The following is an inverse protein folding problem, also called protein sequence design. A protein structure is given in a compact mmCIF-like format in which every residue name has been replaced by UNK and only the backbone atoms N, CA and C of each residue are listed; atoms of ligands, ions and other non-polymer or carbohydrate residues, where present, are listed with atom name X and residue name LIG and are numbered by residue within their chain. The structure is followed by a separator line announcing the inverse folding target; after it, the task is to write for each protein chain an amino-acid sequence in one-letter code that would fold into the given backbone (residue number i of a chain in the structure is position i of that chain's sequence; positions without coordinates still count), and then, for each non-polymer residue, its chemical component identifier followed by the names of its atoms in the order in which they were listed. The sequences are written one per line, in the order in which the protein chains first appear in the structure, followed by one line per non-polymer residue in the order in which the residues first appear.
data_IF_785744949765
#
_entry.id   IF_785744949765
#
_cell.length_a   1.000
_cell.length_b   1.000
_cell.length_c   1.000
_cell.angle_alpha   90.00
_cell.angle_beta   90.00
_cell.angle_gamma   90.00
#
_symmetry.space_group_name_H-M   'P 1'
#
loop_
_entity.id
_entity.type
_entity.pdbx_description
1 polymer ?
#
# COMPACT_ATOMS: atom_id res chain seq x y z
N UNK A 1 -44.09 73.63 -70.28
CA UNK A 1 -42.99 73.45 -68.99
C UNK A 1 -43.87 73.51 -67.42
N UNK A 2 -43.08 72.31 -67.43
CA UNK A 2 -41.74 71.08 -66.91
C UNK A 2 -41.70 70.14 -65.64
N UNK A 3 -41.65 69.00 -65.86
CA UNK A 3 -40.93 68.03 -64.81
C UNK A 3 -42.14 67.60 -63.63
N UNK A 4 -41.86 66.02 -63.80
CA UNK A 4 -41.46 64.99 -64.08
C UNK A 4 -40.51 64.61 -63.10
N UNK A 5 -41.00 63.82 -61.57
CA UNK A 5 -40.14 62.54 -61.27
C UNK A 5 -40.91 61.30 -60.48
N UNK A 6 -40.44 60.18 -60.88
CA UNK A 6 -40.60 59.34 -60.40
C UNK A 6 -39.35 58.56 -59.61
N UNK A 7 -39.98 58.20 -58.57
CA UNK A 7 -38.63 57.89 -57.95
C UNK A 7 -38.90 56.11 -57.63
N UNK A 8 -37.98 55.69 -57.69
CA UNK A 8 -37.69 54.23 -58.52
C UNK A 8 -37.56 53.06 -56.96
N UNK A 9 -38.38 51.98 -57.19
CA UNK A 9 -38.24 50.56 -56.37
C UNK A 9 -37.13 50.71 -55.50
N UNK A 10 -37.11 50.36 -54.35
CA UNK A 10 -35.72 49.63 -53.61
C UNK A 10 -36.19 48.26 -52.50
N UNK A 11 -35.83 47.22 -53.96
CA UNK A 11 -35.80 45.99 -52.91
C UNK A 11 -34.58 45.96 -51.79
N UNK A 12 -35.23 45.65 -50.61
CA UNK A 12 -34.27 45.30 -49.53
C UNK A 12 -34.55 43.31 -49.60
N UNK A 13 -32.64 43.52 -49.88
CA UNK A 13 -31.92 41.80 -49.79
C UNK A 13 -32.51 41.26 -49.05
N UNK A 14 -33.01 39.78 -48.88
CA UNK A 14 -33.14 38.82 -47.97
C UNK A 14 -31.69 38.58 -47.90
N UNK A 15 -30.63 39.25 -46.57
CA UNK A 15 -29.71 38.20 -46.49
C UNK A 15 -29.57 37.25 -45.50
N UNK A 16 -30.24 36.21 -45.84
CA UNK A 16 -30.06 34.17 -45.08
C UNK A 16 -28.86 34.57 -44.74
N UNK A 17 -28.29 34.71 -43.09
CA UNK A 17 -27.72 34.50 -42.54
C UNK A 17 -27.46 33.09 -42.23
N UNK A 18 -27.13 32.34 -42.89
CA UNK A 18 -26.77 30.59 -42.35
C UNK A 18 -24.94 30.34 -42.09
N UNK A 19 -24.54 30.09 -41.00
CA UNK A 19 -23.60 30.21 -40.66
C UNK A 19 -22.51 30.90 -39.99
N UNK A 20 -22.02 30.98 -38.49
CA UNK A 20 -21.53 29.89 -38.25
C UNK A 20 -21.50 29.39 -36.88
N UNK A 21 -21.80 28.56 -36.24
CA UNK A 21 -21.69 27.99 -34.66
C UNK A 21 -20.08 27.18 -34.57
N UNK A 22 -19.33 28.18 -34.02
CA UNK A 22 -18.40 27.85 -34.10
C UNK A 22 -18.69 27.28 -32.43
N UNK A 23 -18.17 25.79 -32.25
CA UNK A 23 -18.54 25.31 -30.54
C UNK A 23 -17.30 25.55 -29.57
N UNK A 24 -18.00 26.50 -28.83
CA UNK A 24 -17.30 26.63 -27.65
C UNK A 24 -16.04 25.30 -27.35
N UNK A 25 -14.47 25.51 -26.95
CA UNK A 25 -13.92 24.28 -26.32
C UNK A 25 -14.86 24.32 -25.06
N UNK A 26 -15.16 23.79 -24.95
CA UNK A 26 -15.82 23.13 -23.55
C UNK A 26 -16.60 24.35 -22.49
N UNK A 27 -17.49 23.46 -22.07
CA UNK A 27 -18.13 24.12 -20.52
C UNK A 27 -18.65 25.83 -20.36
N UNK A 28 -19.87 25.66 -21.19
CA UNK A 28 -20.68 27.44 -20.71
C UNK A 28 -22.09 27.10 -20.93
N UNK A 29 -22.52 25.36 -21.02
CA UNK A 29 -24.03 25.18 -20.92
C UNK A 29 -23.81 24.61 -19.46
N UNK A 30 -25.27 24.38 -18.74
CA UNK A 30 -25.03 24.16 -17.47
C UNK A 30 -25.08 22.70 -16.98
N UNK A 31 -25.62 21.78 -18.83
CA UNK A 31 -24.82 20.39 -18.89
C UNK A 31 -23.00 20.46 -18.61
N UNK A 32 -22.60 21.00 -19.52
CA UNK A 32 -21.34 21.14 -19.47
C UNK A 32 -20.13 20.96 -18.34
N UNK A 33 -20.81 22.29 -17.03
CA UNK A 33 -20.16 22.08 -16.19
C UNK A 33 -20.31 20.90 -15.12
N UNK A 34 -21.15 20.12 -14.90
CA UNK A 34 -21.62 18.80 -14.80
C UNK A 34 -20.30 17.76 -15.19
N UNK A 35 -20.21 17.71 -16.28
CA UNK A 35 -19.04 16.61 -17.00
C UNK A 35 -17.70 17.13 -16.34
N UNK A 36 -17.95 18.32 -16.23
CA UNK A 36 -16.21 18.56 -15.93
C UNK A 36 -16.09 18.38 -14.52
N UNK A 37 -16.80 18.74 -13.51
CA UNK A 37 -16.87 18.01 -12.05
C UNK A 37 -16.82 16.63 -12.24
N UNK A 38 -17.56 16.10 -12.82
CA UNK A 38 -17.38 14.96 -12.71
C UNK A 38 -16.00 14.23 -13.60
N UNK A 39 -15.47 15.02 -14.09
CA UNK A 39 -14.23 14.64 -14.57
C UNK A 39 -13.00 15.17 -13.64
N UNK A 40 -13.34 16.12 -13.27
CA UNK A 40 -12.56 16.60 -11.96
C UNK A 40 -12.24 15.72 -10.88
N UNK A 41 -13.51 14.96 -10.42
CA UNK A 41 -13.57 14.57 -9.23
C UNK A 41 -12.70 13.02 -9.97
N UNK A 42 -13.22 12.16 -10.61
CA UNK A 42 -12.34 11.20 -11.20
C UNK A 42 -10.96 10.48 -11.57
N UNK A 43 -10.67 11.75 -11.77
CA UNK A 43 -9.50 12.18 -12.14
C UNK A 43 -8.23 12.76 -11.52
N UNK A 44 -8.97 12.84 -10.21
CA UNK A 44 -8.14 13.66 -8.65
C UNK A 44 -6.77 12.77 -8.84
N UNK A 45 -5.59 13.07 -8.54
CA UNK A 45 -4.61 12.42 -8.24
C UNK A 45 -4.94 11.91 -6.55
N UNK A 46 -4.99 10.89 -5.83
CA UNK A 46 -4.75 10.45 -5.28
C UNK A 46 -3.96 10.82 -4.23
N UNK A 47 -4.36 11.39 -2.27
CA UNK A 47 -3.16 12.19 -1.92
C UNK A 47 -2.10 11.16 -1.29
N UNK A 48 -0.96 11.51 -1.19
CA UNK A 48 0.33 10.47 -1.38
C UNK A 48 0.09 10.60 0.27
N UNK A 49 0.41 9.12 0.71
CA UNK A 49 0.92 9.46 2.23
C UNK A 49 2.45 9.04 2.45
N UNK A 50 3.37 8.96 3.06
CA UNK A 50 4.30 8.12 3.56
C UNK A 50 4.45 7.07 4.01
N UNK A 51 5.31 6.05 3.43
CA UNK A 51 5.28 4.33 4.15
C UNK A 51 5.40 4.76 5.45
N UNK A 52 4.45 3.92 6.36
CA UNK A 52 4.48 3.30 7.70
C UNK A 52 6.39 3.37 7.92
N UNK A 53 6.95 3.71 9.13
CA UNK A 53 8.28 2.92 8.94
C UNK A 53 7.97 1.82 10.44
N UNK A 54 7.99 0.66 9.73
CA UNK A 54 8.02 -0.61 10.16
C UNK A 54 9.44 -1.04 11.23
N UNK A 55 8.79 -0.97 12.84
CA UNK A 55 9.84 -1.31 13.49
C UNK A 55 10.24 -2.77 13.31
N UNK A 56 11.29 -3.61 14.00
CA UNK A 56 11.08 -4.65 14.02
C UNK A 56 10.35 -5.14 14.94
N UNK A 57 9.81 -6.51 15.39
CA UNK A 57 8.92 -6.46 16.65
C UNK A 57 9.85 -6.71 18.09
N UNK A 58 9.37 -6.11 19.13
CA UNK A 58 10.13 -6.88 20.00
C UNK A 58 9.99 -8.01 20.77
N UNK A 59 9.19 -8.49 20.34
CA UNK A 59 9.18 -10.31 20.38
C UNK A 59 8.99 -11.13 19.10
N UNK A 60 9.73 -12.11 18.89
CA UNK A 60 9.83 -13.11 17.81
C UNK A 60 9.14 -14.79 18.32
N UNK A 61 8.51 -15.14 17.84
CA UNK A 61 8.28 -16.27 18.18
C UNK A 61 9.07 -17.99 17.42
N UNK A 62 9.59 -18.38 18.67
CA UNK A 62 10.47 -20.16 17.85
C UNK A 62 9.76 -20.92 17.72
N UNK A 63 9.55 -21.44 16.77
CA UNK A 63 8.12 -22.24 16.69
C UNK A 63 9.34 -23.68 17.53
N UNK A 64 8.63 -24.82 17.92
CA UNK A 64 9.16 -26.31 18.34
C UNK A 64 10.64 -26.13 17.42
N UNK A 65 11.48 -26.77 17.76
CA UNK A 65 12.91 -27.48 17.50
C UNK A 65 12.70 -29.06 18.38
N UNK A 66 13.73 -30.02 17.02
CA UNK A 66 14.68 -30.73 17.30
C UNK A 66 16.33 -30.46 17.41
N UNK A 67 16.59 -30.76 18.53
CA UNK A 67 18.11 -30.38 18.78
C UNK A 67 19.00 -31.55 19.18
N UNK A 68 20.02 -31.37 18.95
CA UNK A 68 21.49 -32.71 18.95
C UNK A 68 22.22 -31.95 20.29
N UNK A 69 21.85 -32.78 21.25
CA UNK A 69 22.66 -32.16 22.62
C UNK A 69 23.77 -33.25 22.71
N UNK A 70 25.59 -32.80 22.94
CA UNK A 70 26.48 -33.83 23.32
C UNK A 70 26.41 -34.35 24.61
N UNK A 71 26.43 -35.94 24.37
CA UNK A 71 26.09 -36.53 25.42
C UNK A 71 24.81 -36.74 25.90
N UNK A 72 23.80 -36.78 24.95
CA UNK A 72 22.26 -37.42 25.27
C UNK A 72 21.95 -37.85 24.28
N UNK A 73 21.42 -39.41 24.30
CA UNK A 73 21.43 -40.05 22.97
C UNK A 73 19.58 -39.80 22.43
N UNK A 74 19.81 -39.40 21.05
CA UNK A 74 18.70 -38.84 20.44
C UNK A 74 18.70 -37.12 20.54
N UNK A 75 17.35 -36.86 19.73
CA UNK A 75 17.07 -35.39 19.66
C UNK A 75 16.23 -34.68 20.82
N UNK A 76 16.21 -34.15 21.00
CA UNK A 76 15.48 -33.15 22.31
C UNK A 76 14.57 -32.14 21.37
N UNK A 77 13.27 -32.46 21.50
CA UNK A 77 11.99 -31.81 21.60
C UNK A 77 12.41 -30.41 22.18
N UNK A 78 12.97 -29.47 21.77
CA UNK A 78 12.92 -27.83 22.71
C UNK A 78 11.46 -27.62 22.49
N UNK A 79 10.27 -26.93 23.11
CA UNK A 79 9.23 -26.34 22.75
C UNK A 79 9.29 -24.78 22.31
N UNK A 80 8.22 -24.79 21.56
CA UNK A 80 8.27 -23.24 20.86
C UNK A 80 8.08 -22.45 22.38
N UNK A 81 8.46 -20.60 21.64
CA UNK A 81 8.44 -20.01 23.10
C UNK A 81 8.81 -18.85 22.40
N UNK A 82 8.81 -17.61 22.87
CA UNK A 82 8.70 -16.16 22.52
C UNK A 82 10.07 -15.60 22.86
N UNK A 83 11.01 -15.38 21.98
CA UNK A 83 12.37 -14.37 21.93
C UNK A 83 11.91 -13.19 22.24
N UNK A 84 12.56 -12.29 23.02
CA UNK A 84 12.54 -10.91 23.08
C UNK A 84 13.57 -10.16 22.58
N UNK A 85 13.42 -9.32 21.83
CA UNK A 85 14.35 -8.08 20.92
C UNK A 85 15.36 -7.51 21.92
N UNK A 86 16.97 -7.31 22.44
CA UNK A 86 17.69 -6.90 22.87
C UNK A 86 17.99 -5.68 22.13
N UNK A 87 18.53 -6.10 20.91
CA UNK A 87 19.19 -5.39 20.02
C UNK A 87 19.00 -5.70 18.50
N UNK A 88 19.26 -5.18 17.18
CA UNK A 88 19.54 -5.53 15.96
C UNK A 88 20.33 -7.35 16.04
N UNK A 89 21.22 -7.17 16.72
CA UNK A 89 21.41 -8.88 16.67
C UNK A 89 21.74 -9.86 17.84
N UNK A 90 20.85 -9.23 18.47
CA UNK A 90 20.85 -10.06 19.88
C UNK A 90 19.59 -9.83 20.67
N UNK A 91 18.91 -11.63 20.76
CA UNK A 91 17.61 -11.71 21.59
C UNK A 91 17.83 -12.03 23.39
N UNK A 92 17.02 -12.15 23.94
CA UNK A 92 17.03 -12.94 24.75
C UNK A 92 15.87 -14.03 24.57
N UNK A 93 16.58 -15.38 24.55
CA UNK A 93 16.19 -16.68 24.84
C UNK A 93 15.61 -16.88 26.51
N UNK A 94 14.53 -17.35 26.74
CA UNK A 94 14.15 -17.53 27.97
C UNK A 94 14.69 -18.77 28.46
N UNK A 95 14.65 -19.56 29.82
CA UNK A 95 15.23 -20.44 30.47
C UNK A 95 13.96 -21.52 29.55
N UNK A 96 14.58 -22.33 28.87
CA UNK A 96 13.95 -23.80 28.16
C UNK A 96 13.95 -25.05 28.81
N UNK A 97 13.17 -25.94 28.31
CA UNK A 97 13.04 -27.68 29.27
C UNK A 97 13.11 -28.26 27.45
N UNK A 98 13.75 -28.61 27.26
CA UNK A 98 13.55 -29.95 26.09
C UNK A 98 13.49 -31.30 26.75
N UNK A 99 13.11 -32.32 25.94
CA UNK A 99 12.92 -33.61 26.31
C UNK A 99 13.01 -34.31 25.11
N UNK A 100 13.57 -35.82 25.52
CA UNK A 100 13.49 -36.12 23.82
C UNK A 100 12.36 -37.28 23.84
N UNK A 101 12.34 -37.21 22.41
CA UNK A 101 10.88 -38.08 22.12
C UNK A 101 10.28 -39.06 22.68
N UNK A 102 10.89 -39.66 23.24
CA UNK A 102 10.51 -41.21 24.56
C UNK A 102 9.98 -40.28 25.96
N UNK A 103 11.03 -39.46 26.10
CA UNK A 103 10.44 -38.63 27.37
C UNK A 103 10.88 -39.08 28.65
N UNK A 104 12.61 -39.90 28.16
CA UNK A 104 13.47 -40.46 29.35
C UNK A 104 14.13 -39.35 29.47
N UNK A 105 14.77 -38.94 28.93
CA UNK A 105 15.72 -37.32 29.01
C UNK A 105 15.31 -36.15 29.18
N UNK A 106 15.02 -35.60 30.19
CA UNK A 106 15.15 -33.58 29.99
C UNK A 106 16.38 -33.53 30.55
N UNK A 107 16.72 -31.59 29.75
CA UNK A 107 17.45 -31.14 29.60
C UNK A 107 17.20 -29.94 29.83
N UNK A 108 17.47 -29.14 31.15
CA UNK A 108 17.24 -27.48 31.10
C UNK A 108 18.45 -26.26 30.44
N UNK A 109 17.93 -25.56 29.75
CA UNK A 109 18.64 -25.07 28.53
C UNK A 109 18.58 -22.97 29.48
N UNK A 110 19.65 -22.77 30.08
CA UNK A 110 19.26 -21.30 30.89
C UNK A 110 19.31 -20.60 29.57
N UNK A 111 18.44 -19.32 30.43
CA UNK A 111 18.09 -18.04 29.25
C UNK A 111 19.56 -17.43 28.74
N UNK A 112 19.34 -17.10 27.90
CA UNK A 112 20.93 -17.00 27.27
C UNK A 112 20.36 -15.58 26.31
N UNK A 113 21.29 -14.75 25.95
CA UNK A 113 21.40 -13.52 25.06
C UNK A 113 21.84 -14.21 23.46
N UNK A 114 21.44 -14.11 22.68
CA UNK A 114 21.61 -15.17 21.42
C UNK A 114 21.45 -14.42 19.91
N UNK A 115 22.27 -14.34 19.45
CA UNK A 115 21.53 -14.09 17.67
C UNK A 115 20.49 -14.55 17.02
N UNK A 116 19.69 -13.30 16.69
CA UNK A 116 18.17 -13.63 15.95
C UNK A 116 18.28 -15.35 15.11
N UNK A 117 16.87 -15.73 15.15
CA UNK A 117 17.21 -17.37 14.90
C UNK A 117 17.32 -17.65 13.46
N UNK A 118 17.30 -16.21 12.36
CA UNK A 118 17.37 -16.35 11.21
C UNK A 118 19.16 -15.97 10.59
N UNK A 119 19.69 -15.42 11.87
CA UNK A 119 21.42 -15.16 11.99
C UNK A 119 21.85 -16.76 12.43
N UNK A 120 21.46 -17.45 12.72
CA UNK A 120 21.80 -19.13 13.48
C UNK A 120 22.57 -19.46 12.52
N UNK A 121 23.44 -20.26 12.83
CA UNK A 121 24.61 -21.12 11.96
C UNK A 121 23.82 -22.57 12.05
N UNK A 122 23.89 -22.89 13.55
CA UNK A 122 23.23 -24.23 14.10
C UNK A 122 22.39 -23.80 15.09
N UNK A 123 21.38 -24.76 15.04
CA UNK A 123 19.96 -24.97 15.97
C UNK A 123 20.34 -24.20 17.35
#
# INVERSE_FOLDING_TARGET
MLIGTAMILSAGSLHAALGQTRTPPGGTTPGGAMFDRLRQSTTRPMPETPAPIVRPPDMSWVPDRFVLVPGVDGQLLVPGHWERRLSDHEVYAPPLTGRTLQGDTTINFPARARPPVNERQFP
#
